data_IF_912396154422
#
_entry.id   IF_912396154422
#
_cell.length_a   1.000
_cell.length_b   1.000
_cell.length_c   1.000
_cell.angle_alpha   90.00
_cell.angle_beta   90.00
_cell.angle_gamma   90.00
#
_symmetry.space_group_name_H-M   'P 1'
#
loop_
_entity.id
_entity.type
_entity.pdbx_description
1 polymer ?
#
# COMPACT_ATOMS: atom_id res chain seq x y z
N UNK A 1 -79.11 14.87 -21.38
CA UNK A 1 -78.42 16.17 -22.27
C UNK A 1 -77.21 16.24 -21.81
N UNK A 2 -76.35 17.10 -22.57
CA UNK A 2 -76.02 16.98 -24.77
C UNK A 2 -74.76 17.19 -24.75
N UNK A 3 -73.84 16.78 -25.51
CA UNK A 3 -72.74 17.58 -25.75
C UNK A 3 -72.62 18.74 -26.69
N UNK A 4 -71.72 18.93 -27.06
CA UNK A 4 -70.82 19.09 -28.06
C UNK A 4 -69.58 19.92 -27.82
N UNK A 5 -68.46 19.18 -28.64
CA UNK A 5 -67.77 18.72 -29.38
C UNK A 5 -67.04 20.57 -29.75
N UNK A 6 -65.60 20.51 -30.01
CA UNK A 6 -64.98 19.81 -31.03
C UNK A 6 -63.12 20.46 -31.22
N UNK A 7 -62.35 19.65 -31.15
CA UNK A 7 -61.46 19.22 -32.55
C UNK A 7 -60.69 20.20 -32.78
N UNK A 8 -59.27 19.86 -33.54
CA UNK A 8 -58.29 18.63 -33.48
C UNK A 8 -56.51 19.36 -33.24
N UNK A 9 -56.00 18.53 -33.66
CA UNK A 9 -54.32 18.20 -33.51
C UNK A 9 -54.32 18.59 -35.42
N UNK A 10 -53.04 18.78 -35.73
CA UNK A 10 -52.25 18.40 -36.67
C UNK A 10 -50.90 17.56 -36.06
N UNK A 11 -50.97 16.56 -36.64
CA UNK A 11 -49.81 15.72 -36.42
C UNK A 11 -48.91 16.47 -37.40
N UNK A 12 -47.48 16.51 -37.55
CA UNK A 12 -46.48 17.18 -38.22
C UNK A 12 -45.88 15.61 -38.62
N UNK A 13 -45.96 15.06 -39.80
CA UNK A 13 -45.91 14.45 -40.56
C UNK A 13 -44.24 14.04 -41.02
N UNK A 14 -43.30 13.66 -40.54
CA UNK A 14 -42.19 12.74 -41.45
C UNK A 14 -42.56 12.76 -43.30
N UNK A 15 -41.75 13.50 -43.91
CA UNK A 15 -40.81 12.70 -44.91
C UNK A 15 -39.10 12.97 -44.97
N UNK A 16 -38.79 12.22 -45.16
CA UNK A 16 -38.04 11.23 -46.22
C UNK A 16 -37.02 11.20 -46.23
N UNK A 17 -35.53 9.91 -46.62
CA UNK A 17 -34.80 9.53 -47.53
C UNK A 17 -33.45 10.88 -46.95
N UNK A 18 -32.73 10.08 -46.64
CA UNK A 18 -31.58 9.94 -47.78
C UNK A 18 -30.41 10.76 -48.08
N UNK A 19 -29.18 11.01 -47.45
CA UNK A 19 -27.93 11.27 -47.80
C UNK A 19 -26.79 9.89 -47.04
N UNK A 20 -26.76 8.84 -47.66
CA UNK A 20 -25.36 8.49 -47.20
C UNK A 20 -24.25 9.64 -47.37
N UNK A 21 -23.64 10.04 -47.07
CA UNK A 21 -21.95 11.06 -47.04
C UNK A 21 -21.58 9.67 -46.79
N UNK A 22 -20.74 8.73 -47.75
CA UNK A 22 -19.06 8.62 -47.90
C UNK A 22 -18.68 10.08 -48.63
N UNK A 23 -17.77 10.13 -47.68
CA UNK A 23 -16.60 11.14 -47.93
C UNK A 23 -14.98 10.19 -47.86
N UNK A 24 -15.10 9.98 -49.37
CA UNK A 24 -13.42 9.23 -49.23
C UNK A 24 -12.49 10.35 -48.84
N UNK A 25 -11.79 9.67 -48.42
CA UNK A 25 -10.64 10.10 -47.95
C UNK A 25 -9.16 9.86 -49.39
N UNK A 26 -9.25 10.67 -50.44
CA UNK A 26 -8.74 10.82 -51.52
C UNK A 26 -6.57 10.70 -51.10
N UNK A 27 -6.36 9.41 -51.67
CA UNK A 27 -5.23 9.14 -51.50
C UNK A 27 -4.18 10.58 -51.93
N UNK A 28 -3.29 10.69 -50.76
CA UNK A 28 -1.76 11.38 -51.27
C UNK A 28 -0.92 10.72 -51.29
N UNK A 29 -0.41 9.95 -52.22
CA UNK A 29 0.79 8.75 -51.99
C UNK A 29 1.85 9.68 -52.17
N UNK A 30 2.73 9.89 -51.19
CA UNK A 30 4.23 10.26 -50.96
C UNK A 30 5.12 8.52 -51.21
N UNK A 31 5.47 8.91 -52.51
CA UNK A 31 6.62 8.00 -53.17
C UNK A 31 8.17 8.51 -52.60
N UNK A 32 8.61 7.53 -51.43
CA UNK A 32 9.78 7.94 -51.27
C UNK A 32 10.29 6.54 -52.04
N UNK A 33 11.46 6.79 -52.98
CA UNK A 33 12.15 5.82 -53.61
C UNK A 33 13.66 6.20 -53.05
N UNK A 34 13.79 5.47 -53.23
CA UNK A 34 15.88 5.42 -52.33
C UNK A 34 16.04 3.90 -51.53
N UNK A 35 16.60 3.66 -51.90
CA UNK A 35 18.24 2.54 -51.00
C UNK A 35 17.49 1.44 -50.83
N UNK A 36 17.22 -0.05 -51.02
CA UNK A 36 17.17 -1.39 -50.38
C UNK A 36 18.84 -1.56 -49.99
N UNK A 37 19.20 -1.21 -49.14
CA UNK A 37 20.66 -1.53 -48.18
C UNK A 37 20.16 -3.01 -47.77
N UNK A 38 20.16 -4.06 -48.20
CA UNK A 38 19.91 -5.61 -47.71
C UNK A 38 21.35 -5.11 -46.53
N UNK A 39 21.23 -4.85 -45.44
CA UNK A 39 21.86 -5.26 -44.24
C UNK A 39 21.21 -6.59 -43.48
N UNK A 40 22.16 -7.87 -44.21
CA UNK A 40 21.93 -9.26 -44.10
C UNK A 40 21.88 -9.15 -42.04
N UNK A 41 20.85 -9.46 -41.47
CA UNK A 41 21.01 -9.59 -40.02
C UNK A 41 21.95 -10.88 -39.73
N UNK A 42 22.79 -10.12 -39.10
CA UNK A 42 23.91 -10.33 -38.20
C UNK A 42 23.19 -11.33 -37.63
N UNK A 43 23.32 -12.89 -37.45
CA UNK A 43 22.85 -13.95 -36.83
C UNK A 43 23.60 -13.82 -35.46
N UNK A 44 22.74 -13.11 -34.35
CA UNK A 44 23.13 -13.18 -33.37
C UNK A 44 23.70 -14.41 -32.82
N UNK A 45 24.71 -15.07 -33.09
CA UNK A 45 24.96 -16.70 -32.73
C UNK A 45 25.10 -16.21 -31.10
N UNK A 46 24.31 -16.59 -30.36
CA UNK A 46 24.68 -17.17 -28.85
C UNK A 46 25.66 -17.87 -28.54
N UNK A 47 26.67 -16.88 -27.92
CA UNK A 47 27.52 -17.77 -27.13
C UNK A 47 27.42 -18.70 -26.52
N UNK A 48 26.94 -20.08 -26.89
CA UNK A 48 26.79 -21.18 -26.21
C UNK A 48 27.59 -21.99 -25.46
N UNK A 49 28.69 -20.84 -24.45
CA UNK A 49 29.81 -21.31 -24.14
C UNK A 49 29.86 -21.06 -22.54
N UNK A 50 29.32 -21.88 -21.69
CA UNK A 50 29.03 -21.70 -20.27
C UNK A 50 30.28 -21.41 -19.34
N UNK A 51 31.38 -21.11 -19.83
CA UNK A 51 32.81 -22.10 -19.69
C UNK A 51 33.32 -20.35 -19.18
N UNK A 52 33.18 -19.43 -18.77
CA UNK A 52 33.60 -18.56 -17.93
C UNK A 52 33.18 -18.92 -16.19
N UNK A 53 33.69 -19.44 -16.06
CA UNK A 53 33.93 -19.89 -14.44
C UNK A 53 34.26 -18.92 -13.94
N UNK A 54 33.62 -18.27 -12.85
CA UNK A 54 34.10 -16.93 -12.28
C UNK A 54 35.25 -17.83 -11.22
N UNK A 55 36.90 -17.47 -11.63
CA UNK A 55 37.44 -17.77 -10.70
C UNK A 55 37.77 -17.19 -9.52
N UNK A 56 37.04 -17.42 -8.55
CA UNK A 56 37.23 -16.65 -7.05
C UNK A 56 38.37 -17.50 -6.65
N UNK A 57 39.01 -16.92 -6.32
CA UNK A 57 40.64 -17.61 -5.35
C UNK A 57 39.53 -18.09 -4.26
N UNK A 58 40.29 -19.43 -3.28
CA UNK A 58 39.77 -19.58 -2.32
C UNK A 58 39.86 -18.62 -1.20
N UNK A 59 38.54 -18.48 -0.84
CA UNK A 59 38.79 -17.29 0.57
C UNK A 59 40.21 -17.57 1.22
N UNK A 60 40.82 -16.42 1.42
CA UNK A 60 41.97 -16.07 2.40
C UNK A 60 41.61 -17.35 3.83
N UNK A 61 42.61 -18.06 4.07
CA UNK A 61 42.41 -18.59 5.45
C UNK A 61 42.56 -17.85 6.57
N UNK A 62 41.46 -17.49 7.50
CA UNK A 62 41.72 -16.38 8.51
C UNK A 62 42.47 -17.44 9.38
N UNK A 63 43.32 -17.38 10.09
CA UNK A 63 43.93 -17.62 11.08
C UNK A 63 43.49 -17.06 12.62
N UNK A 64 42.85 -17.71 13.09
CA UNK A 64 42.27 -17.20 14.45
C UNK A 64 43.25 -16.62 15.67
N UNK A 65 44.54 -17.40 15.15
CA UNK A 65 45.26 -16.55 16.22
C UNK A 65 46.36 -15.88 15.94
N UNK A 66 46.01 -15.56 14.76
CA UNK A 66 47.05 -14.46 13.94
C UNK A 66 47.05 -13.25 14.71
N UNK A 67 48.16 -12.90 15.35
CA UNK A 67 48.47 -11.59 16.32
C UNK A 67 47.81 -10.17 16.14
N UNK A 68 47.70 -10.00 14.72
CA UNK A 68 47.05 -8.64 14.09
C UNK A 68 45.34 -8.96 14.10
N UNK A 69 44.70 -10.22 14.54
CA UNK A 69 43.25 -10.29 14.40
C UNK A 69 42.94 -10.43 15.69
N UNK A 70 43.79 -10.61 17.06
CA UNK A 70 43.64 -10.62 18.42
C UNK A 70 43.44 -9.06 18.75
N UNK A 71 42.25 -9.13 19.60
CA UNK A 71 42.52 -8.11 20.45
C UNK A 71 43.87 -7.96 21.56
N UNK A 72 44.00 -6.40 21.75
CA UNK A 72 45.08 -5.94 22.26
C UNK A 72 44.74 -6.64 24.35
N UNK A 73 45.79 -6.72 24.53
CA UNK A 73 46.41 -8.10 25.95
C UNK A 73 45.17 -7.17 26.76
N UNK A 74 43.98 -7.79 27.51
CA UNK A 74 43.34 -7.13 28.63
C UNK A 74 42.26 -6.53 27.90
N UNK A 75 42.14 -6.55 26.65
CA UNK A 75 40.83 -5.98 26.00
C UNK A 75 39.68 -6.71 26.25
N UNK A 76 38.09 -6.76 26.08
CA UNK A 76 36.85 -7.39 26.37
C UNK A 76 35.99 -6.32 24.75
N UNK A 77 35.62 -7.89 25.08
CA UNK A 77 34.55 -7.38 23.50
C UNK A 77 33.37 -6.53 24.40
N UNK A 78 32.51 -5.08 23.23
CA UNK A 78 31.67 -4.46 24.03
C UNK A 78 30.72 -4.86 23.74
N UNK A 79 29.52 -4.46 24.46
CA UNK A 79 28.38 -5.21 24.96
C UNK A 79 27.76 -5.67 23.33
N UNK A 80 27.71 -6.57 22.94
CA UNK A 80 26.71 -7.25 22.08
C UNK A 80 25.74 -6.40 21.92
N UNK A 81 25.47 -5.65 20.71
CA UNK A 81 24.35 -4.64 19.95
C UNK A 81 23.64 -5.55 19.40
N UNK A 82 22.31 -5.47 19.34
CA UNK A 82 21.43 -6.42 18.92
C UNK A 82 20.76 -5.38 17.50
N UNK A 83 20.51 -5.47 16.28
CA UNK A 83 20.54 -4.40 15.57
C UNK A 83 19.00 -4.34 15.16
N UNK A 84 18.11 -2.86 15.71
CA UNK A 84 16.47 -3.06 14.99
C UNK A 84 16.45 -3.17 13.51
N UNK A 85 15.84 -4.61 13.27
CA UNK A 85 15.67 -5.03 12.04
C UNK A 85 14.00 -4.68 11.40
N UNK A 86 14.03 -3.70 10.57
CA UNK A 86 12.62 -3.06 10.14
C UNK A 86 12.20 -4.38 8.62
N UNK A 87 10.93 -4.96 9.05
CA UNK A 87 10.79 -5.15 7.75
C UNK A 87 9.25 -4.43 7.04
N UNK A 88 9.19 -3.95 6.06
CA UNK A 88 8.11 -3.61 5.77
C UNK A 88 7.20 -4.33 4.60
N UNK A 89 5.91 -4.34 4.68
CA UNK A 89 5.04 -5.17 3.51
C UNK A 89 3.95 -3.88 3.19
N UNK A 90 4.09 -4.57 2.04
CA UNK A 90 2.72 -3.77 1.33
C UNK A 90 1.94 -4.23 0.62
N UNK A 91 0.89 -4.48 0.32
CA UNK A 91 -0.39 -5.35 -0.30
C UNK A 91 -0.58 -4.43 -1.89
N UNK A 92 -0.28 -4.79 -2.77
CA UNK A 92 -0.59 -4.53 -3.40
C UNK A 92 -1.82 -3.63 -4.11
N UNK A 93 -2.61 -3.50 -3.17
CA UNK A 93 -3.78 -2.67 -3.48
C UNK A 93 -3.26 -1.51 -2.44
N UNK A 94 -2.57 -1.31 -1.74
CA UNK A 94 -1.55 -0.53 -0.91
C UNK A 94 -2.61 -0.45 0.64
N UNK A 95 -3.73 -1.10 0.06
CA UNK A 95 -4.93 -1.12 1.34
C UNK A 95 -4.16 -1.39 3.01
N UNK A 96 -3.31 -2.18 3.07
CA UNK A 96 -2.74 -2.25 3.95
C UNK A 96 -1.37 -2.19 3.90
N UNK A 97 -0.43 -1.64 5.04
CA UNK A 97 0.88 -1.72 4.89
C UNK A 97 1.48 -2.35 6.48
N UNK A 98 2.04 -3.39 6.40
CA UNK A 98 2.74 -4.26 7.57
C UNK A 98 4.51 -3.47 7.73
N UNK A 99 4.18 -3.54 9.25
CA UNK A 99 5.74 -2.89 9.99
C UNK A 99 6.17 -3.93 10.87
N UNK A 100 7.09 -5.03 10.62
CA UNK A 100 7.25 -5.76 11.27
C UNK A 100 8.76 -5.33 12.30
N UNK A 101 9.14 -4.99 13.23
CA UNK A 101 10.05 -4.81 13.98
C UNK A 101 10.74 -6.08 14.91
N UNK A 102 12.01 -6.18 15.62
CA UNK A 102 12.21 -7.19 16.97
C UNK A 102 11.23 -7.02 18.05
N UNK A 103 10.61 -5.71 18.24
CA UNK A 103 10.06 -6.07 19.24
C UNK A 103 8.28 -5.83 19.36
N UNK A 104 8.04 -5.03 18.24
CA UNK A 104 6.91 -4.23 17.58
C UNK A 104 5.91 -4.76 16.16
N UNK A 105 5.15 -5.47 16.14
CA UNK A 105 4.53 -5.09 15.03
C UNK A 105 3.14 -4.09 14.52
N UNK A 106 3.66 -3.40 13.71
CA UNK A 106 2.29 -2.13 13.33
C UNK A 106 1.76 -2.65 11.81
N UNK A 107 0.62 -2.76 11.71
CA UNK A 107 -0.45 -2.78 10.96
C UNK A 107 -1.24 -1.21 10.94
N UNK A 108 -1.20 -0.89 9.54
CA UNK A 108 -1.62 0.44 9.10
C UNK A 108 -2.45 0.11 7.77
N UNK A 109 -3.44 0.53 8.42
CA UNK A 109 -4.91 0.15 7.55
C UNK A 109 -5.45 1.84 6.73
N UNK A 110 -5.96 1.36 5.28
CA UNK A 110 -6.38 2.78 4.55
C UNK A 110 -7.88 3.23 5.19
N UNK A 111 -7.80 4.42 5.15
CA UNK A 111 -9.23 4.97 5.75
C UNK A 111 -10.23 4.74 5.28
N UNK A 112 -10.22 4.40 3.93
CA UNK A 112 -11.29 4.01 2.75
C UNK A 112 -11.65 2.67 2.75
N UNK A 113 -10.49 1.87 3.47
CA UNK A 113 -11.36 0.45 3.43
C UNK A 113 -12.24 -0.05 4.90
N UNK A 114 -11.97 0.78 5.64
CA UNK A 114 -12.37 0.75 6.87
C UNK A 114 -13.84 1.44 7.25
N UNK A 115 -14.12 2.53 6.48
CA UNK A 115 -14.90 3.91 7.07
C UNK A 115 -15.22 4.66 5.19
N UNK A 116 -16.21 4.90 5.69
CA UNK A 116 -16.79 5.87 4.23
C UNK A 116 -16.18 7.37 4.93
N UNK A 117 -16.58 7.97 3.57
CA UNK A 117 -15.58 9.38 3.34
C UNK A 117 -16.57 10.53 4.68
N UNK A 118 -15.13 11.21 5.15
CA UNK A 118 -15.36 11.90 5.90
C UNK A 118 -16.21 11.22 7.58
N UNK A 119 -16.31 10.06 7.52
CA UNK A 119 -16.64 9.49 8.81
C UNK A 119 -15.90 8.43 9.33
N UNK A 120 -16.26 7.89 10.61
CA UNK A 120 -15.98 7.17 11.70
C UNK A 120 -16.69 6.02 11.87
N UNK A 121 -17.71 5.86 11.42
CA UNK A 121 -18.87 4.67 10.98
C UNK A 121 -17.64 3.15 10.02
N UNK A 122 -17.67 2.55 10.46
CA UNK A 122 -17.21 1.11 10.03
C UNK A 122 -17.71 0.21 8.92
N UNK A 123 -16.83 0.56 7.75
CA UNK A 123 -17.55 -0.16 7.11
C UNK A 123 -18.06 -2.12 7.23
N UNK A 124 -18.84 -2.27 6.08
CA UNK A 124 -18.93 -3.95 6.30
C UNK A 124 -17.47 -4.85 5.95
N UNK A 125 -16.78 -4.41 4.98
CA UNK A 125 -15.83 -5.61 5.01
C UNK A 125 -14.30 -4.67 6.27
N UNK A 126 -14.61 -3.69 6.81
CA UNK A 126 -13.55 -3.46 7.74
C UNK A 126 -13.55 -4.02 9.11
N UNK A 127 -14.98 -4.77 9.50
CA UNK A 127 -14.83 -6.17 10.17
C UNK A 127 -14.50 -6.89 10.44
N UNK A 128 -14.31 -7.74 9.20
CA UNK A 128 -13.31 -9.15 8.95
C UNK A 128 -11.82 -8.67 8.97
N UNK A 129 -11.56 -7.22 8.37
CA UNK A 129 -9.77 -6.92 8.42
C UNK A 129 -9.79 -6.69 9.99
N UNK A 130 -10.09 -6.23 11.24
CA UNK A 130 -9.99 -5.74 12.17
C UNK A 130 -10.35 -7.13 12.92
N UNK A 131 -11.28 -8.12 12.49
CA UNK A 131 -10.99 -9.71 13.58
C UNK A 131 -9.55 -10.03 12.72
N UNK A 132 -9.28 -10.35 11.73
CA UNK A 132 -7.91 -10.77 11.36
C UNK A 132 -6.88 -10.20 12.29
N UNK A 133 -6.62 -8.94 12.41
CA UNK A 133 -5.85 -8.01 13.51
C UNK A 133 -6.27 -8.78 14.91
N UNK A 134 -7.09 -8.88 15.29
CA UNK A 134 -7.24 -9.06 16.58
C UNK A 134 -6.72 -10.92 16.89
N UNK A 135 -7.09 -12.13 15.60
CA UNK A 135 -6.49 -13.20 15.92
C UNK A 135 -4.93 -13.05 15.78
N UNK A 136 -4.19 -11.81 14.95
CA UNK A 136 -2.72 -11.71 14.85
C UNK A 136 -2.04 -11.49 16.64
N UNK A 137 -3.32 -10.40 17.32
CA UNK A 137 -2.56 -10.18 18.52
C UNK A 137 -3.12 -11.05 19.63
N UNK A 138 -3.74 -12.26 19.21
CA UNK A 138 -3.68 -13.25 20.13
C UNK A 138 -3.15 -14.19 19.85
N UNK A 139 -2.98 -14.21 18.81
CA UNK A 139 -1.33 -15.35 18.40
C UNK A 139 0.31 -14.52 18.99
N UNK A 140 0.08 -13.44 19.10
CA UNK A 140 1.52 -12.72 19.54
C UNK A 140 1.42 -12.70 21.19
N UNK A 141 0.22 -13.36 21.47
CA UNK A 141 -0.28 -12.85 23.53
C UNK A 141 -0.21 -11.76 24.17
N UNK A 142 -0.03 -10.48 22.71
CA UNK A 142 0.17 -8.94 22.94
C UNK A 142 -0.93 -8.54 24.50
N UNK A 143 -0.47 -8.20 25.23
CA UNK A 143 -1.56 -7.34 26.53
C UNK A 143 -1.65 -5.56 26.17
N UNK A 144 -0.66 -5.63 25.36
CA UNK A 144 -1.00 -3.54 24.84
C UNK A 144 -0.85 -3.56 23.54
N UNK A 145 -2.20 -2.66 23.16
CA UNK A 145 -2.24 -2.67 21.84
C UNK A 145 -2.51 -1.41 21.94
N UNK A 146 -1.25 -0.50 20.72
CA UNK A 146 -1.98 0.89 20.42
C UNK A 146 -2.62 1.00 19.13
N UNK A 147 -3.88 2.02 19.02
CA UNK A 147 -4.78 2.41 18.09
C UNK A 147 -4.75 4.18 17.75
N UNK A 148 -4.35 4.34 16.66
CA UNK A 148 -4.07 5.76 16.24
C UNK A 148 -4.53 5.74 15.24
N UNK A 149 -4.89 7.03 14.93
CA UNK A 149 -5.75 7.52 13.66
C UNK A 149 -4.69 8.64 13.27
N UNK A 150 -4.75 8.76 12.09
CA UNK A 150 -4.22 9.78 11.28
C UNK A 150 -5.12 10.20 10.28
N UNK A 151 -5.25 11.25 9.51
CA UNK A 151 -5.83 12.34 8.54
C UNK A 151 -4.50 12.36 7.51
N UNK A 152 -4.95 12.94 6.35
CA UNK A 152 -4.24 13.84 5.23
C UNK A 152 -4.43 15.52 5.94
N UNK A 153 -3.67 15.89 5.14
CA UNK A 153 -3.59 17.50 5.29
C UNK A 153 -5.09 18.24 4.78
N UNK A 154 -6.06 17.70 4.20
CA UNK A 154 -6.84 18.28 3.78
C UNK A 154 -8.07 18.50 4.79
N UNK A 155 -8.53 19.82 5.18
CA UNK A 155 -9.32 20.64 5.69
C UNK A 155 -8.23 21.34 6.85
N UNK A 156 -9.60 21.06 7.99
CA UNK A 156 -8.55 22.19 9.31
C UNK A 156 -7.93 21.11 9.90
N UNK A 157 -7.07 21.53 10.99
CA UNK A 157 -6.17 20.32 11.82
C UNK A 157 -6.75 20.11 12.92
N UNK A 158 -7.88 20.73 13.52
CA UNK A 158 -8.74 20.18 14.22
C UNK A 158 -9.67 19.32 14.33
N UNK A 159 -9.99 19.49 13.13
CA UNK A 159 -11.06 18.61 12.50
C UNK A 159 -11.06 17.35 12.06
N UNK A 160 -9.62 17.09 11.51
CA UNK A 160 -8.40 16.15 11.69
C UNK A 160 -8.22 15.53 13.01
N UNK A 161 -8.05 15.93 13.76
CA UNK A 161 -7.33 15.51 14.93
C UNK A 161 -8.73 14.95 15.65
N UNK A 162 -10.29 15.37 15.84
CA UNK A 162 -10.85 14.82 15.78
C UNK A 162 -11.43 13.48 15.36
N UNK A 163 -11.38 13.74 13.77
CA UNK A 163 -11.81 12.63 13.03
C UNK A 163 -10.79 11.10 13.21
N UNK A 164 -9.70 11.36 13.42
CA UNK A 164 -8.71 11.08 13.47
C UNK A 164 -8.69 9.81 15.16
N UNK A 165 -9.13 10.39 15.97
CA UNK A 165 -9.05 10.07 17.39
C UNK A 165 -10.43 9.40 17.56
N UNK A 166 -11.25 9.43 16.85
CA UNK A 166 -13.30 8.60 15.98
C UNK A 166 -12.83 7.85 15.55
N UNK A 167 -12.19 7.56 14.61
CA UNK A 167 -12.06 6.65 13.51
C UNK A 167 -10.82 5.08 14.28
N UNK A 168 -9.56 5.63 15.65
CA UNK A 168 -9.08 5.47 16.21
C UNK A 168 -10.10 4.49 17.07
N UNK A 169 -11.02 5.11 17.83
CA UNK A 169 -11.90 4.52 19.12
C UNK A 169 -12.98 3.79 18.22
N UNK A 170 -13.27 3.58 16.89
CA UNK A 170 -14.17 2.96 16.72
C UNK A 170 -12.99 1.43 16.24
N UNK A 171 -11.92 1.51 15.47
CA UNK A 171 -11.14 0.26 15.52
C UNK A 171 -11.97 -0.56 16.71
N UNK A 172 -10.78 0.53 17.91
CA UNK A 172 -10.99 -0.37 19.53
C UNK A 172 -11.90 -1.03 19.81
N UNK A 173 -13.53 -0.16 19.33
CA UNK A 173 -14.71 -1.33 19.78
C UNK A 173 -14.93 -2.55 19.21
N UNK A 174 -14.61 -2.64 18.19
CA UNK A 174 -14.67 -3.80 17.62
C UNK A 174 -13.53 -4.94 18.17
N UNK A 175 -12.34 -4.23 18.49
CA UNK A 175 -10.90 -4.81 18.96
C UNK A 175 -11.47 -5.77 20.82
N UNK A 176 -11.88 -4.38 21.45
CA UNK A 176 -11.89 -4.57 22.91
C UNK A 176 -12.57 -6.31 23.47
N UNK A 177 -13.66 -6.04 22.94
CA UNK A 177 -15.33 -8.06 23.23
C UNK A 177 -14.23 -8.81 22.72
N UNK A 178 -13.15 -8.46 21.67
CA UNK A 178 -12.42 -10.14 21.48
C UNK A 178 -11.19 -9.96 22.11
N UNK A 179 -10.72 -9.56 22.63
CA UNK A 179 -9.20 -8.67 23.02
C UNK A 179 -9.59 -8.24 24.62
N UNK A 180 -10.53 -9.21 26.06
CA UNK A 180 -10.73 -8.39 26.86
C UNK A 180 -9.39 -8.39 27.93
N UNK A 181 -8.10 -9.08 27.94
CA UNK A 181 -7.49 -8.79 28.98
C UNK A 181 -6.23 -7.94 28.02
N UNK A 182 -6.37 -7.14 27.10
CA UNK A 182 -5.01 -6.07 26.63
C UNK A 182 -5.72 -4.97 26.94
N UNK A 183 -4.45 -4.46 27.37
CA UNK A 183 -5.20 -2.71 27.43
C UNK A 183 -4.86 -1.67 26.12
N UNK A 184 -5.78 -1.04 25.90
CA UNK A 184 -5.68 -0.31 24.68
C UNK A 184 -4.93 0.90 25.01
N UNK A 185 -3.96 1.55 24.31
CA UNK A 185 -3.80 2.96 24.23
C UNK A 185 -4.16 3.66 22.59
N UNK A 186 -5.19 4.86 23.03
CA UNK A 186 -5.72 5.30 21.66
C UNK A 186 -5.80 6.40 21.22
N UNK A 187 -5.02 7.17 20.42
CA UNK A 187 -4.86 8.54 20.22
C UNK A 187 -4.90 9.07 18.63
N UNK A 188 -5.45 10.59 18.36
CA UNK A 188 -5.74 10.44 16.88
C UNK A 188 -4.54 11.68 16.79
N UNK A 189 -3.79 11.61 15.79
CA UNK A 189 -2.32 12.43 15.35
C UNK A 189 -3.13 13.69 14.56
N UNK A 190 -4.50 13.19 14.01
CA UNK A 190 -4.49 14.35 12.61
C UNK A 190 -3.68 14.24 11.60
N UNK A 191 -2.97 15.34 10.86
CA UNK A 191 -2.21 15.35 9.96
C UNK A 191 -0.72 15.02 10.29
N UNK A 192 -0.66 14.83 11.37
CA UNK A 192 0.66 14.90 12.29
C UNK A 192 1.55 13.49 11.31
N UNK A 193 2.81 12.80 11.59
CA UNK A 193 3.47 12.07 11.18
C UNK A 193 3.19 11.18 9.55
N UNK A 194 3.20 12.21 9.14
CA UNK A 194 2.97 11.55 7.48
C UNK A 194 3.65 10.38 6.68
N UNK A 195 3.41 9.71 6.40
CA UNK A 195 4.58 8.61 5.68
C UNK A 195 4.58 8.53 4.86
N UNK A 196 4.11 9.16 4.00
CA UNK A 196 4.20 9.56 2.40
C UNK A 196 3.77 11.49 2.30
N UNK A 197 4.32 11.95 1.31
CA UNK A 197 4.41 13.66 0.45
C UNK A 197 2.12 13.50 0.44
N UNK A 198 1.84 14.67 1.35
CA UNK A 198 0.36 15.28 1.06
C UNK A 198 0.38 15.96 -0.18
N UNK A 199 1.51 15.96 -1.37
CA UNK A 199 1.41 16.75 -2.07
C UNK A 199 0.39 15.90 -3.63
N UNK A 200 0.71 14.73 -3.62
CA UNK A 200 -0.02 13.76 -4.15
C UNK A 200 -1.17 13.16 -4.03
N UNK A 201 -2.26 12.55 -4.09
CA UNK A 201 -3.35 12.11 -4.17
C UNK A 201 -2.93 10.68 -3.61
N UNK A 202 -2.03 9.65 -4.11
CA UNK A 202 -1.40 8.49 -3.88
C UNK A 202 -0.91 8.82 -2.19
N UNK A 203 -0.39 9.70 -1.80
CA UNK A 203 0.56 10.21 -0.65
C UNK A 203 -0.20 10.72 0.38
N UNK A 204 -1.47 11.30 -0.21
CA UNK A 204 -2.54 11.82 0.89
C UNK A 204 -3.38 10.11 1.44
N UNK A 205 -3.70 9.16 0.08
CA UNK A 205 -4.64 7.77 0.78
C UNK A 205 -3.50 7.25 1.58
N UNK A 206 -2.33 7.11 1.59
CA UNK A 206 -1.68 6.37 2.83
C UNK A 206 -1.37 7.15 3.83
N UNK A 207 -1.46 7.98 3.65
CA UNK A 207 -1.82 9.33 4.88
C UNK A 207 -2.92 9.17 6.03
N UNK A 208 -3.95 9.09 4.88
CA UNK A 208 -5.38 8.63 5.75
C UNK A 208 -5.65 6.88 6.26
N UNK A 209 -4.94 7.00 7.35
CA UNK A 209 -4.92 5.29 8.03
C UNK A 209 -5.09 5.20 9.51
N UNK A 210 -5.64 4.03 9.86
CA UNK A 210 -5.28 3.22 11.19
C UNK A 210 -4.43 2.88 11.63
N UNK A 211 -3.47 2.76 12.20
CA UNK A 211 -2.19 1.86 12.76
C UNK A 211 -3.34 1.53 13.99
N UNK A 212 -2.47 0.02 13.57
CA UNK A 212 -2.43 -0.59 15.06
C UNK A 212 -1.22 -1.42 15.16
N UNK A 213 -0.21 -1.12 16.61
CA UNK A 213 0.38 -2.08 16.78
C UNK A 213 0.46 -2.52 18.12
N UNK A 214 1.46 -3.57 18.22
CA UNK A 214 1.65 -4.30 19.84
C UNK A 214 2.82 -5.08 19.98
N UNK A 215 2.65 -5.85 20.85
CA UNK A 215 4.62 -6.65 21.24
C UNK A 215 4.42 -7.67 20.17
N UNK A 216 5.64 -7.93 19.34
CA UNK A 216 5.66 -8.96 18.81
C UNK A 216 6.27 -9.79 19.68
N UNK A 217 6.10 -11.15 20.32
CA UNK A 217 6.40 -12.07 20.93
C UNK A 217 7.58 -12.65 20.00
N UNK A 218 8.80 -12.18 20.14
CA UNK A 218 9.69 -12.58 19.91
C UNK A 218 10.04 -14.09 19.62
N UNK A 219 9.83 -14.96 18.80
CA UNK A 219 10.26 -16.38 19.02
C UNK A 219 11.24 -16.87 20.03
N UNK A 220 11.14 -17.58 20.85
CA UNK A 220 12.48 -17.91 21.69
C UNK A 220 12.77 -19.21 20.57
N UNK A 221 13.79 -18.68 20.37
CA UNK A 221 14.49 -19.85 19.38
C UNK A 221 15.58 -20.28 20.46
N UNK A 222 14.69 -21.52 20.88
CA UNK A 222 15.11 -22.86 21.93
C UNK A 222 16.27 -23.44 20.96
#
# INVERSE_FOLDING_TARGET
>A
MQRPASTPIPTSTAPRDAERRRIAFCATVVVFLGATTLWGASGAMADDNPTAVPSASPPVEVDANSPGLMLGDGATLGKVRVLDIKSIVEDMGGEERREDTNADITLALQAEVLFGKDSAKLSGEANARINAIAEEIKNQNATKVRVFGFTDNLGTSAHGDVLSKQRANAVQGVLAPKLPDVTFEIRGYGEQYPISSNDTEEGRKKNRRVEVSFPRTSGSQN
#
